data_IF_890425756185
#
_entry.id   IF_890425756185
#
_cell.length_a   1.000
_cell.length_b   1.000
_cell.length_c   1.000
_cell.angle_alpha   90.00
_cell.angle_beta   90.00
_cell.angle_gamma   90.00
#
_symmetry.space_group_name_H-M   'P 1'
#
loop_
_entity.id
_entity.type
_entity.pdbx_description
1 polymer ?
#
# COMPACT_ATOMS: atom_id res chain seq x y z
N UNK A 1 37.46 -3.79 -56.89
CA UNK A 1 36.32 -3.87 -56.68
C UNK A 1 36.27 -4.57 -55.36
N UNK A 2 36.80 -4.04 -54.13
CA UNK A 2 36.61 -3.08 -53.15
C UNK A 2 35.17 -3.26 -52.61
N UNK A 3 35.12 -3.38 -51.24
CA UNK A 3 34.18 -3.49 -50.39
C UNK A 3 34.06 -2.33 -49.59
N UNK A 4 32.88 -1.94 -49.91
CA UNK A 4 32.31 -0.96 -49.02
C UNK A 4 31.23 -1.35 -47.81
N UNK A 5 31.84 -1.97 -46.84
CA UNK A 5 31.84 -0.80 -45.73
C UNK A 5 30.54 -0.13 -45.66
N UNK A 6 30.06 -0.12 -44.40
CA UNK A 6 29.60 0.73 -43.58
C UNK A 6 28.51 0.57 -42.59
N UNK A 7 28.51 -0.59 -41.87
CA UNK A 7 28.28 -0.35 -40.10
C UNK A 7 28.96 -0.08 -39.38
N UNK A 8 29.20 1.14 -38.71
CA UNK A 8 29.73 1.35 -37.84
C UNK A 8 29.95 0.08 -36.55
N UNK A 9 31.34 0.07 -36.31
CA UNK A 9 31.61 -0.24 -34.30
C UNK A 9 31.12 0.70 -33.76
N UNK A 10 31.56 0.59 -32.46
CA UNK A 10 31.21 1.30 -31.11
C UNK A 10 29.84 1.85 -30.39
N UNK A 11 29.69 1.06 -29.13
CA UNK A 11 30.17 1.21 -27.97
C UNK A 11 29.66 0.23 -27.04
N UNK A 12 29.79 -0.59 -26.01
CA UNK A 12 30.80 -0.66 -25.09
C UNK A 12 30.75 -1.72 -24.30
N UNK A 13 31.79 -2.67 -24.28
CA UNK A 13 31.99 -3.56 -23.25
C UNK A 13 31.38 -3.54 -21.93
N UNK A 14 31.26 -4.73 -21.64
CA UNK A 14 31.11 -5.33 -20.12
C UNK A 14 32.25 -5.17 -19.05
N UNK A 15 32.29 -4.10 -18.23
CA UNK A 15 33.35 -4.02 -17.23
C UNK A 15 33.13 -4.94 -16.10
N UNK A 16 34.23 -5.81 -16.40
CA UNK A 16 35.00 -6.81 -15.19
C UNK A 16 35.70 -6.11 -14.73
N UNK A 17 35.13 -5.83 -13.33
CA UNK A 17 36.29 -5.25 -11.77
C UNK A 17 35.47 -5.84 -11.02
N UNK A 18 36.01 -6.19 -9.69
CA UNK A 18 37.37 -6.83 -9.03
C UNK A 18 37.18 -8.28 -8.40
N UNK A 19 38.05 -8.81 -8.09
CA UNK A 19 38.36 -10.02 -7.63
C UNK A 19 38.44 -9.69 -5.70
N UNK A 20 37.71 -10.76 -5.58
CA UNK A 20 37.88 -10.82 -3.98
C UNK A 20 39.15 -11.96 -3.52
N UNK A 21 40.30 -11.25 -3.22
CA UNK A 21 41.11 -11.73 -2.52
C UNK A 21 40.68 -12.40 -1.13
N UNK A 22 41.10 -13.76 -1.52
CA UNK A 22 42.07 -14.72 -0.06
C UNK A 22 42.77 -14.67 0.06
N UNK A 23 42.23 -14.51 1.55
CA UNK A 23 43.95 -14.12 2.42
C UNK A 23 43.54 -15.22 3.54
N UNK A 24 44.11 -16.28 3.65
CA UNK A 24 44.39 -17.14 4.75
C UNK A 24 45.38 -16.67 5.59
N UNK A 25 45.50 -17.22 7.09
CA UNK A 25 46.56 -16.83 7.85
C UNK A 25 46.87 -15.75 8.67
N UNK A 26 46.17 -15.82 9.53
CA UNK A 26 47.34 -15.71 11.00
C UNK A 26 46.35 -16.76 11.94
N UNK A 27 47.42 -17.53 12.59
CA UNK A 27 47.37 -18.76 13.61
C UNK A 27 47.72 -17.70 14.96
N UNK A 28 46.83 -18.33 16.14
CA UNK A 28 47.45 -17.97 17.20
C UNK A 28 47.68 -16.55 18.31
N UNK A 29 46.39 -16.68 19.04
CA UNK A 29 46.68 -16.87 20.22
C UNK A 29 45.36 -17.51 21.00
N UNK A 30 45.68 -18.29 21.91
CA UNK A 30 45.10 -19.15 22.96
C UNK A 30 44.50 -18.06 23.86
N UNK A 31 43.30 -17.74 24.37
CA UNK A 31 42.49 -17.91 25.72
C UNK A 31 41.07 -18.75 26.07
N UNK A 32 41.48 -20.10 26.56
CA UNK A 32 39.71 -20.48 27.69
C UNK A 32 39.79 -19.55 28.68
N UNK A 33 38.80 -18.66 29.16
CA UNK A 33 38.35 -19.05 30.41
C UNK A 33 36.73 -18.97 30.60
N UNK A 34 36.38 -19.63 31.44
CA UNK A 34 34.76 -19.84 31.94
C UNK A 34 34.60 -19.14 32.59
N UNK A 35 33.53 -18.15 32.78
CA UNK A 35 32.49 -18.51 33.89
C UNK A 35 31.41 -17.41 33.63
N UNK A 36 30.16 -17.97 33.78
CA UNK A 36 29.33 -17.08 34.37
C UNK A 36 28.43 -15.57 34.14
N UNK A 37 27.10 -16.40 33.42
CA UNK A 37 25.89 -16.18 33.58
C UNK A 37 25.58 -14.90 34.02
N UNK A 38 25.33 -14.02 33.10
CA UNK A 38 24.27 -12.51 32.82
C UNK A 38 23.39 -12.74 32.02
N UNK A 39 22.13 -13.00 32.51
CA UNK A 39 20.57 -13.24 31.95
C UNK A 39 20.39 -11.72 31.38
N UNK A 40 20.06 -12.05 29.98
CA UNK A 40 19.84 -10.84 29.05
C UNK A 40 19.18 -10.84 28.05
N UNK A 41 17.81 -11.06 28.59
CA UNK A 41 16.49 -11.60 27.83
C UNK A 41 16.24 -11.56 26.11
N UNK A 42 16.70 -12.44 25.30
CA UNK A 42 16.47 -12.71 24.26
C UNK A 42 14.78 -12.43 24.18
N UNK A 43 14.01 -11.23 24.27
CA UNK A 43 12.33 -11.40 24.25
C UNK A 43 11.82 -11.71 23.07
N UNK A 44 11.14 -12.87 23.32
CA UNK A 44 10.58 -13.78 21.91
C UNK A 44 9.81 -12.36 21.53
N UNK A 45 9.85 -12.28 20.07
CA UNK A 45 9.34 -12.28 19.19
C UNK A 45 8.01 -11.70 19.16
N UNK A 46 7.13 -11.48 20.09
CA UNK A 46 6.01 -12.09 20.19
C UNK A 46 5.05 -12.04 19.12
N UNK A 47 4.36 -13.78 18.61
CA UNK A 47 3.39 -13.50 17.81
C UNK A 47 2.30 -13.16 17.80
N UNK A 48 1.90 -12.18 17.08
CA UNK A 48 0.79 -11.17 16.93
C UNK A 48 -0.46 -11.59 18.31
N UNK A 49 -0.13 -10.36 18.60
CA UNK A 49 -1.50 -9.77 19.00
C UNK A 49 -2.89 -10.31 18.39
N UNK A 50 -3.52 -11.74 19.08
CA UNK A 50 -4.46 -11.89 18.02
C UNK A 50 -5.72 -11.14 18.14
N UNK A 51 -5.91 -9.52 18.50
CA UNK A 51 -7.55 -9.03 18.79
C UNK A 51 -8.46 -9.79 18.04
N UNK A 52 -9.37 -10.74 18.74
CA UNK A 52 -10.27 -11.62 18.18
C UNK A 52 -11.58 -10.83 18.05
N UNK A 53 -12.01 -9.77 16.80
CA UNK A 53 -13.34 -9.34 16.62
C UNK A 53 -13.30 -10.18 14.92
N UNK A 54 -12.66 -10.86 13.88
CA UNK A 54 -12.75 -11.25 12.91
C UNK A 54 -11.89 -10.05 11.89
N UNK A 55 -11.63 -8.70 12.65
CA UNK A 55 -10.93 -7.76 11.72
C UNK A 55 -9.73 -8.57 11.06
N UNK A 56 -9.53 -7.65 10.07
CA UNK A 56 -8.48 -7.53 8.67
C UNK A 56 -7.42 -7.32 9.42
N UNK A 57 -6.09 -7.99 9.38
CA UNK A 57 -4.82 -7.78 9.82
C UNK A 57 -4.51 -6.83 8.99
N UNK A 58 -4.25 -5.38 10.34
CA UNK A 58 -3.87 -4.17 10.13
C UNK A 58 -2.34 -4.65 10.48
N UNK A 59 -1.26 -3.89 9.55
CA UNK A 59 0.51 -3.95 9.21
C UNK A 59 0.43 -3.40 10.32
N UNK A 60 2.04 -3.67 10.77
CA UNK A 60 2.85 -2.85 11.70
C UNK A 60 2.63 -1.29 11.60
N UNK A 61 2.12 -0.71 12.61
CA UNK A 61 2.17 0.42 12.91
C UNK A 61 2.80 1.95 12.20
N UNK A 62 4.01 1.46 12.10
CA UNK A 62 5.31 1.99 11.26
C UNK A 62 4.93 2.22 9.83
N UNK A 63 4.59 0.96 9.30
CA UNK A 63 4.35 0.81 7.99
C UNK A 63 2.76 0.71 7.23
N UNK A 64 2.21 1.71 8.20
CA UNK A 64 0.89 1.95 7.31
C UNK A 64 0.49 3.36 6.73
N UNK A 65 0.26 2.96 5.85
CA UNK A 65 -0.12 4.07 4.78
C UNK A 65 -1.06 4.00 4.72
N UNK A 66 -1.88 5.69 4.35
CA UNK A 66 -3.41 5.65 3.78
C UNK A 66 -3.52 6.80 3.57
N UNK A 67 -4.58 6.99 2.14
CA UNK A 67 -4.97 8.39 1.58
C UNK A 67 -6.83 8.01 1.56
N UNK A 68 -7.08 9.20 1.91
CA UNK A 68 -8.56 9.91 1.84
C UNK A 68 -8.85 10.39 0.25
N UNK A 69 -10.05 10.21 0.09
CA UNK A 69 -10.71 10.51 -1.36
C UNK A 69 -12.02 11.09 -1.00
N UNK A 70 -12.12 12.39 -1.51
CA UNK A 70 -13.42 13.23 -1.70
C UNK A 70 -13.97 13.28 -3.17
N UNK A 71 -15.29 13.23 -2.90
CA UNK A 71 -15.98 12.95 -4.48
C UNK A 71 -17.35 13.95 -3.90
N UNK A 72 -18.07 15.21 -5.42
CA UNK A 72 -18.85 15.60 -5.05
C UNK A 72 -19.60 15.41 -6.22
N UNK A 73 -21.06 14.56 -5.97
CA UNK A 73 -21.98 14.00 -6.85
C UNK A 73 -22.57 14.88 -7.66
N UNK A 74 -22.38 16.34 -6.52
CA UNK A 74 -23.77 17.60 -7.50
C UNK A 74 -22.90 18.60 -8.28
N UNK A 75 -21.14 18.34 -8.41
CA UNK A 75 -20.89 19.30 -8.90
C UNK A 75 -20.29 18.88 -10.47
N UNK A 76 -20.41 17.46 -10.70
CA UNK A 76 -19.80 16.75 -11.63
C UNK A 76 -18.32 16.89 -12.00
N UNK A 77 -17.44 16.91 -10.56
CA UNK A 77 -15.90 17.31 -10.06
C UNK A 77 -15.36 16.25 -10.33
N UNK A 78 -14.02 16.27 -10.70
CA UNK A 78 -13.23 15.17 -10.37
C UNK A 78 -13.07 14.39 -8.89
N UNK A 79 -12.89 13.37 -8.31
CA UNK A 79 -12.69 12.96 -7.37
C UNK A 79 -11.01 13.25 -6.88
N UNK A 80 -11.29 14.36 -5.82
CA UNK A 80 -9.77 14.55 -5.55
C UNK A 80 -9.29 13.93 -3.88
N UNK A 81 -7.84 14.13 -3.88
CA UNK A 81 -7.30 13.54 -2.82
C UNK A 81 -7.57 14.79 -1.46
N UNK A 82 -8.36 14.06 -0.53
CA UNK A 82 -8.38 14.64 0.61
C UNK A 82 -7.48 14.92 1.66
N UNK A 83 -7.16 13.92 2.30
CA UNK A 83 -5.66 13.08 2.83
C UNK A 83 -4.94 12.49 2.52
N UNK A 84 -3.25 12.37 3.04
CA UNK A 84 -2.47 11.39 2.90
C UNK A 84 -1.74 11.52 3.99
N UNK A 85 -1.08 10.06 4.45
CA UNK A 85 -0.71 9.62 6.06
C UNK A 85 0.18 8.21 5.74
N UNK A 86 0.85 8.54 6.98
CA UNK A 86 1.90 7.64 6.96
C UNK A 86 1.91 7.20 9.05
N UNK A 87 2.27 6.58 9.16
CA UNK A 87 2.46 5.70 10.73
C UNK A 87 0.83 6.50 11.37
N UNK A 88 1.26 7.24 12.36
CA UNK A 88 0.26 7.76 13.34
C UNK A 88 -0.90 7.79 12.56
N UNK A 89 -0.33 9.13 11.52
CA UNK A 89 -1.39 9.71 10.86
C UNK A 89 -2.20 9.41 9.99
N UNK A 90 -1.86 7.80 9.00
CA UNK A 90 -2.66 6.82 8.54
C UNK A 90 -3.63 6.38 9.74
N UNK A 91 -3.46 5.85 10.98
CA UNK A 91 -4.00 5.35 12.01
C UNK A 91 -4.98 6.41 12.09
N UNK A 92 -4.74 7.67 12.38
CA UNK A 92 -5.65 8.58 13.20
C UNK A 92 -6.84 8.80 11.32
N UNK A 93 -6.16 8.70 10.03
CA UNK A 93 -7.39 8.89 8.93
C UNK A 93 -8.42 7.53 9.18
N UNK A 94 -7.96 6.79 9.39
CA UNK A 94 -8.08 4.76 9.57
C UNK A 94 -10.03 5.01 10.56
N UNK A 95 -9.25 5.42 11.35
CA UNK A 95 -10.10 5.76 12.70
C UNK A 95 -10.91 6.98 12.76
N UNK A 96 -10.80 7.84 11.80
CA UNK A 96 -11.74 8.82 11.78
C UNK A 96 -12.56 8.24 10.57
N UNK A 97 -12.23 7.32 9.55
CA UNK A 97 -13.08 6.81 8.73
C UNK A 97 -14.40 5.92 9.08
N UNK A 98 -13.30 5.18 10.21
CA UNK A 98 -14.43 4.42 10.54
C UNK A 98 -15.68 4.72 11.72
N UNK A 99 -15.33 5.28 12.53
CA UNK A 99 -16.41 6.57 13.21
C UNK A 99 -16.91 6.99 12.66
N UNK A 100 -17.15 7.69 11.36
CA UNK A 100 -18.15 8.25 10.93
C UNK A 100 -18.59 7.34 9.67
N UNK A 101 -18.35 5.93 9.86
CA UNK A 101 -18.56 4.80 8.74
C UNK A 101 -18.68 4.64 7.11
N UNK A 102 -17.47 5.70 6.99
CA UNK A 102 -16.99 5.71 5.70
C UNK A 102 -16.14 4.02 5.24
N UNK A 103 -16.60 3.73 4.88
CA UNK A 103 -15.51 2.21 4.17
C UNK A 103 -14.19 2.55 3.84
N UNK A 104 -13.73 1.91 4.37
CA UNK A 104 -11.93 1.28 3.98
C UNK A 104 -11.70 0.20 3.40
N UNK A 105 -11.09 0.76 2.21
CA UNK A 105 -10.80 -0.35 1.20
C UNK A 105 -8.90 -0.37 1.55
N UNK A 106 -8.31 -1.77 1.30
CA UNK A 106 -7.26 -2.04 1.29
C UNK A 106 -6.65 -2.42 -0.21
N UNK A 107 -5.89 -1.59 -0.95
CA UNK A 107 -5.44 -1.99 -1.94
C UNK A 107 -3.64 -1.66 -1.97
N UNK A 108 -2.65 -2.46 -1.51
CA UNK A 108 -1.44 -1.85 -1.47
C UNK A 108 -0.99 -0.78 -3.28
N UNK A 109 -1.42 -1.69 -4.22
CA UNK A 109 -1.21 -1.33 -5.24
C UNK A 109 -1.95 -0.02 -5.54
N UNK A 110 -2.95 0.14 -5.20
CA UNK A 110 -3.98 1.66 -5.67
C UNK A 110 -3.23 2.37 -4.56
N UNK A 111 -3.27 2.15 -3.44
CA UNK A 111 -2.22 3.03 -2.64
C UNK A 111 -0.94 3.24 -3.07
N UNK A 112 -0.18 2.40 -3.86
CA UNK A 112 1.18 3.31 -4.49
C UNK A 112 0.68 3.97 -5.14
N UNK A 113 0.19 3.89 -6.49
CA UNK A 113 -0.61 5.25 -7.28
C UNK A 113 -0.84 6.04 -6.56
N UNK A 114 -1.84 6.10 -6.02
CA UNK A 114 -2.45 7.53 -5.01
C UNK A 114 -2.07 8.17 -4.20
N UNK A 115 -0.69 7.50 -3.29
CA UNK A 115 -0.18 8.32 -2.75
C UNK A 115 0.96 9.44 -3.03
N UNK A 116 1.16 8.81 -4.63
CA UNK A 116 2.32 9.76 -5.18
C UNK A 116 1.45 11.30 -5.60
N UNK A 117 -0.02 11.76 -5.61
CA UNK A 117 -0.60 12.63 -5.62
C UNK A 117 -0.80 13.66 -4.24
N UNK A 118 -0.35 15.01 -4.36
CA UNK A 118 -0.92 15.64 -3.68
C UNK A 118 -2.07 15.52 -3.06
N UNK A 119 -2.29 16.56 -1.31
CA UNK A 119 -3.54 16.74 -0.77
C UNK A 119 -4.54 18.24 -1.81
N UNK A 120 -5.36 17.86 -1.88
CA UNK A 120 -6.07 18.87 -3.16
C UNK A 120 -5.97 18.33 -4.49
N UNK A 121 -4.89 17.48 -4.93
CA UNK A 121 -4.89 16.92 -6.68
C UNK A 121 -5.84 15.71 -6.83
N UNK A 122 -6.53 16.03 -8.26
CA UNK A 122 -7.15 14.95 -8.66
C UNK A 122 -7.15 13.83 -9.12
N UNK A 123 -7.63 12.87 -8.62
CA UNK A 123 -7.21 11.54 -9.41
C UNK A 123 -7.33 11.35 -10.83
N UNK A 124 -6.33 10.66 -10.84
CA UNK A 124 -6.11 10.46 -12.81
C UNK A 124 -7.37 9.56 -13.08
N UNK A 125 -7.68 10.04 -14.35
CA UNK A 125 -8.68 9.33 -15.10
C UNK A 125 -8.70 7.57 -15.25
N UNK A 126 -7.29 7.26 -15.28
CA UNK A 126 -7.01 5.97 -15.61
C UNK A 126 -7.54 4.87 -14.18
N UNK A 127 -7.58 5.57 -13.36
CA UNK A 127 -7.90 5.28 -11.89
C UNK A 127 -9.45 5.33 -11.52
N UNK A 128 -10.21 6.14 -12.70
CA UNK A 128 -11.67 7.03 -12.24
C UNK A 128 -12.46 4.89 -11.90
N UNK A 129 -11.91 4.16 -13.53
CA UNK A 129 -12.64 2.81 -13.03
C UNK A 129 -12.69 2.43 -11.39
N UNK A 130 -11.48 2.22 -10.97
CA UNK A 130 -11.62 1.78 -10.39
C UNK A 130 -12.07 2.59 -8.67
N UNK A 131 -11.57 3.56 -8.65
CA UNK A 131 -12.43 4.63 -7.74
C UNK A 131 -14.11 4.64 -7.62
N UNK A 132 -14.60 4.89 -8.63
CA UNK A 132 -16.30 4.70 -9.30
C UNK A 132 -16.71 3.30 -8.42
N UNK A 133 -15.69 2.57 -8.88
CA UNK A 133 -16.04 0.81 -8.00
C UNK A 133 -16.33 0.98 -6.74
N UNK A 134 -15.29 1.67 -6.03
CA UNK A 134 -14.75 1.67 -4.46
C UNK A 134 -16.02 2.15 -4.03
N UNK A 135 -16.10 3.76 -4.67
CA UNK A 135 -17.66 4.39 -4.22
C UNK A 135 -19.06 4.00 -4.45
N UNK A 136 -19.00 3.07 -5.28
CA UNK A 136 -20.54 2.34 -5.46
C UNK A 136 -20.74 1.69 -4.53
N UNK A 137 -19.89 0.76 -4.22
CA UNK A 137 -20.09 -0.19 -2.83
C UNK A 137 -19.65 0.43 -1.45
N UNK A 138 -19.01 1.61 -1.60
CA UNK A 138 -19.64 2.60 -0.16
C UNK A 138 -20.79 2.93 -0.32
N UNK A 139 -21.27 3.54 -1.27
CA UNK A 139 -22.89 3.80 -1.11
C UNK A 139 -23.95 2.27 -1.02
N UNK A 140 -23.41 1.95 -1.69
CA UNK A 140 -24.30 0.77 -1.43
C UNK A 140 -24.36 0.13 -0.08
N UNK A 141 -23.48 -0.33 0.28
CA UNK A 141 -23.31 0.05 1.58
C UNK A 141 -23.81 0.62 2.58
N UNK A 142 -24.01 2.50 2.28
CA UNK A 142 -24.71 3.38 2.91
C UNK A 142 -26.48 3.01 2.09
N UNK A 143 -26.84 1.98 1.99
CA UNK A 143 -28.14 2.01 1.05
C UNK A 143 -28.65 3.13 0.76
N UNK A 144 -27.35 3.82 -0.44
CA UNK A 144 -27.37 4.70 -1.45
C UNK A 144 -27.73 3.54 -2.70
N UNK A 145 -28.64 3.72 -3.54
CA UNK A 145 -29.10 2.91 -4.64
C UNK A 145 -29.54 3.70 -6.10
N UNK A 146 -28.74 4.28 -7.21
CA UNK A 146 -29.72 4.46 -8.06
C UNK A 146 -31.44 4.10 -8.79
N UNK A 147 -31.80 5.19 -8.82
CA UNK A 147 -33.60 4.78 -9.23
C UNK A 147 -33.35 3.18 -9.69
N UNK A 148 -32.91 3.47 -11.11
CA UNK A 148 -32.70 2.24 -12.04
C UNK A 148 -32.06 1.29 -11.57
N UNK A 149 -31.60 1.14 -10.34
CA UNK A 149 -32.09 -0.34 -9.50
C UNK A 149 -33.46 -0.69 -8.93
N UNK A 150 -34.87 0.52 -8.82
CA UNK A 150 -35.68 0.03 -8.45
C UNK A 150 -36.65 -0.99 -9.38
N UNK A 151 -37.31 -1.54 -10.28
CA UNK A 151 -37.91 -2.51 -10.42
C UNK A 151 -39.42 -1.68 -10.31
N UNK A 152 -40.24 -1.74 -11.23
CA UNK A 152 -41.50 -1.34 -11.12
C UNK A 152 -42.58 -1.64 -10.37
N UNK A 153 -42.35 -2.71 -9.70
CA UNK A 153 -43.30 -2.80 -8.46
C UNK A 153 -42.27 -2.00 -6.93
N UNK A 154 -41.65 -1.39 -7.19
CA UNK A 154 -40.92 -0.76 -6.39
C UNK A 154 -40.07 -1.60 -5.33
N UNK A 155 -39.65 -2.63 -5.80
CA UNK A 155 -38.38 -3.44 -5.15
C UNK A 155 -37.70 -2.93 -5.71
N UNK A 156 -36.29 -2.70 -4.42
CA UNK A 156 -34.96 -2.53 -4.97
C UNK A 156 -34.21 -3.97 -5.28
N UNK A 157 -33.57 -4.15 -6.50
CA UNK A 157 -32.70 -5.84 -7.21
C UNK A 157 -31.81 -5.50 -6.34
N UNK A 158 -31.10 -4.88 -5.52
CA UNK A 158 -29.92 -5.15 -4.84
C UNK A 158 -30.27 -5.72 -3.49
N UNK A 159 -29.71 -6.54 -2.47
CA UNK A 159 -30.29 -6.18 -1.63
C UNK A 159 -29.35 -6.04 -0.59
N UNK A 160 -29.21 -5.02 -0.20
CA UNK A 160 -27.81 -4.17 1.12
C UNK A 160 -28.90 -4.35 2.31
N UNK A 161 -29.20 -4.51 2.95
CA UNK A 161 -29.51 -5.11 4.58
C UNK A 161 -27.76 -4.06 5.33
N UNK A 162 -28.82 -2.81 5.46
CA UNK A 162 -27.89 -1.94 6.35
C UNK A 162 -28.29 -2.08 7.64
#
# INVERSE_FOLDING_TARGET
>A
MAQDDEIRQEDAEYLEAEALPSSDNAEDVKAEEMKTAGTGGEQPQEAGHIDTDGGIPVPDKENMEAVGITYDSDSSSSPVISSIGKGERAEAIVEMAKSLGIYVHRDPQLLNELKRLEEGEEVPKELFVIIATILSFSYLLQGQTPDVYTRADGTKAVNAKV
#
